data_IF_227329109469
#
_entry.id   IF_227329109469
#
_cell.length_a   1.000
_cell.length_b   1.000
_cell.length_c   1.000
_cell.angle_alpha   90.00
_cell.angle_beta   90.00
_cell.angle_gamma   90.00
#
_symmetry.space_group_name_H-M   'P 1'
#
loop_
_entity.id
_entity.type
_entity.pdbx_description
1 polymer ?
#
# COMPACT_ATOMS: atom_id res chain seq x y z
N UNK A 1 -13.32 -14.46 -7.93
CA UNK A 1 -12.10 -15.03 -8.03
C UNK A 1 -11.64 -14.40 -6.79
N UNK A 2 -11.63 -14.71 -5.43
CA UNK A 2 -10.89 -14.24 -4.86
C UNK A 2 -9.48 -14.61 -4.67
N UNK A 3 -8.56 -13.39 -4.73
CA UNK A 3 -6.94 -12.98 -5.23
C UNK A 3 -6.55 -13.51 -3.69
N UNK A 4 -5.84 -14.62 -3.52
CA UNK A 4 -5.23 -14.84 -2.58
C UNK A 4 -3.88 -14.03 -2.08
N UNK A 5 -3.69 -12.76 -1.83
CA UNK A 5 -2.90 -11.70 -1.56
C UNK A 5 -2.05 -12.20 0.28
N UNK A 6 -0.71 -12.51 0.05
CA UNK A 6 -0.03 -12.81 1.44
C UNK A 6 -0.20 -11.03 1.88
N UNK A 7 -1.31 -10.81 2.33
CA UNK A 7 -1.10 -9.11 2.82
C UNK A 7 -0.70 -9.10 4.77
N UNK A 8 0.37 -8.18 4.96
CA UNK A 8 1.01 -7.86 5.60
C UNK A 8 0.07 -6.62 6.40
N UNK A 9 -0.66 -5.95 5.80
CA UNK A 9 -1.24 -4.75 6.66
C UNK A 9 -2.28 -4.25 5.07
N UNK A 10 -3.13 -3.16 6.25
CA UNK A 10 -4.11 -2.59 4.96
C UNK A 10 -4.17 -1.12 5.79
N UNK A 11 -4.94 0.18 4.99
CA UNK A 11 -5.48 1.16 5.66
C UNK A 11 -6.77 1.28 4.81
N UNK A 12 -7.13 2.59 5.50
CA UNK A 12 -8.59 3.18 4.37
C UNK A 12 -7.83 4.77 3.95
N UNK A 13 -8.43 5.10 3.24
CA UNK A 13 -8.71 6.77 2.66
C UNK A 13 -9.16 7.04 4.11
N UNK A 14 -8.89 8.68 4.53
CA UNK A 14 -10.33 8.93 4.59
C UNK A 14 -11.30 9.19 4.14
N UNK A 15 -11.84 9.30 3.20
CA UNK A 15 -12.76 9.67 2.63
C UNK A 15 -13.76 8.12 2.84
N UNK A 16 -13.11 7.01 2.78
CA UNK A 16 -13.63 5.88 2.86
C UNK A 16 -14.26 4.76 1.64
N UNK A 17 -13.38 5.64 0.58
CA UNK A 17 -13.66 5.24 -1.02
C UNK A 17 -12.52 4.29 -1.18
N UNK A 18 -11.30 4.61 -0.42
CA UNK A 18 -10.06 3.53 -1.42
C UNK A 18 -9.20 2.98 -0.16
N UNK A 19 -8.93 1.37 -0.86
CA UNK A 19 -7.92 0.38 0.24
C UNK A 19 -6.91 0.15 0.10
N UNK A 20 -5.50 0.74 0.58
CA UNK A 20 -4.74 0.72 0.67
C UNK A 20 -4.21 -0.66 1.68
N UNK A 21 -3.48 -1.83 0.50
CA UNK A 21 -3.10 -3.30 1.03
C UNK A 21 -1.78 -3.60 0.59
N UNK A 22 -0.77 -3.78 1.32
CA UNK A 22 0.98 -4.38 1.42
C UNK A 22 0.49 -5.67 0.64
N UNK A 23 1.48 -5.80 -0.93
CA UNK A 23 1.96 -7.16 -0.69
C UNK A 23 3.29 -7.23 -0.55
N UNK A 24 4.07 -7.98 0.95
CA UNK A 24 5.45 -8.01 0.70
C UNK A 24 6.05 -8.54 -0.81
N UNK A 25 5.84 -9.92 -0.77
CA UNK A 25 6.61 -11.08 -1.48
C UNK A 25 6.42 -10.54 -3.15
N UNK A 26 5.16 -9.44 -3.62
CA UNK A 26 5.60 -8.71 -4.88
C UNK A 26 6.00 -7.26 -5.13
N UNK A 27 6.64 -6.82 -3.82
CA UNK A 27 6.98 -5.59 -3.85
C UNK A 27 5.96 -4.88 -4.30
N UNK A 28 4.75 -4.63 -3.67
CA UNK A 28 4.09 -4.24 -4.03
C UNK A 28 2.98 -3.25 -3.56
N UNK A 29 2.17 -2.24 -3.66
CA UNK A 29 1.05 -1.48 -3.03
C UNK A 29 -0.49 -1.56 -3.93
N UNK A 30 -0.95 -2.69 -3.44
CA UNK A 30 -2.34 -2.68 -4.37
C UNK A 30 -3.15 -1.27 -3.26
N UNK A 31 -3.84 -0.59 -4.39
CA UNK A 31 -4.99 -0.03 -3.88
C UNK A 31 -6.24 -0.56 -4.70
N UNK A 32 -7.51 -0.55 -3.81
CA UNK A 32 -8.58 -1.10 -3.85
C UNK A 32 -9.66 -0.07 -4.06
N UNK A 33 -11.15 0.09 -4.71
CA UNK A 33 -12.20 0.15 -4.36
C UNK A 33 -12.63 -0.12 -2.78
N UNK A 34 -13.94 0.21 -2.31
CA UNK A 34 -14.22 -0.20 -0.85
C UNK A 34 -15.28 -1.83 -1.52
N UNK A 35 -15.52 -1.77 -2.73
CA UNK A 35 -15.96 -2.94 -3.23
C UNK A 35 -15.23 -3.88 -3.35
N UNK A 36 -13.72 -4.14 -3.49
CA UNK A 36 -12.91 -5.01 -3.69
C UNK A 36 -12.04 -5.19 -4.65
N UNK A 37 -12.28 -4.54 -5.95
CA UNK A 37 -12.05 -4.03 -6.87
C UNK A 37 -10.48 -2.94 -6.92
N UNK A 38 -9.32 -4.04 -7.83
CA UNK A 38 -8.41 -3.34 -7.79
C UNK A 38 -8.32 -2.00 -8.70
N UNK A 39 -7.94 -0.72 -8.29
CA UNK A 39 -7.91 0.21 -8.78
C UNK A 39 -6.46 0.57 -9.57
N UNK A 40 -5.04 0.48 -8.65
CA UNK A 40 -4.16 0.42 -8.86
C UNK A 40 -3.10 -0.26 -8.58
N UNK A 41 -1.95 -1.29 -8.82
CA UNK A 41 -0.81 -1.87 -8.70
C UNK A 41 0.23 -0.76 -8.54
N UNK A 42 0.47 -0.53 -7.45
CA UNK A 42 1.53 0.50 -7.56
C UNK A 42 3.07 -0.51 -7.22
N UNK A 43 3.95 -0.01 -7.77
CA UNK A 43 5.00 -0.70 -7.41
C UNK A 43 6.78 0.65 -7.58
N UNK A 44 7.69 0.34 -6.95
CA UNK A 44 8.59 1.07 -6.91
C UNK A 44 9.71 0.91 -6.24
N UNK A 45 10.93 1.08 -6.67
CA UNK A 45 12.15 0.73 -6.24
C UNK A 45 11.98 0.90 -4.24
N UNK A 46 12.33 1.95 -4.49
CA UNK A 46 11.83 2.16 -2.93
C UNK A 46 10.91 1.12 -1.96
N UNK A 47 9.79 0.37 -2.81
CA UNK A 47 8.62 0.15 -2.38
C UNK A 47 9.41 -1.89 -1.75
N UNK A 48 10.20 -1.79 -1.07
CA UNK A 48 11.23 -2.78 -1.19
C UNK A 48 10.33 -3.72 0.19
N UNK A 49 9.71 -4.82 -0.01
CA UNK A 49 9.51 -5.68 1.01
C UNK A 49 8.30 -4.69 1.98
N UNK A 50 7.39 -4.05 1.48
CA UNK A 50 6.17 -3.40 2.28
C UNK A 50 5.60 -4.08 3.51
N UNK A 51 5.64 -3.96 4.79
CA UNK A 51 5.52 -4.83 5.89
C UNK A 51 4.40 -3.89 6.19
N UNK A 52 3.81 -2.46 6.28
CA UNK A 52 2.95 -1.45 6.79
C UNK A 52 2.50 -0.55 6.28
N UNK A 53 1.43 -0.01 6.14
CA UNK A 53 0.74 0.85 5.64
C UNK A 53 -0.49 1.78 6.50
N UNK A 54 -0.12 3.26 6.21
CA UNK A 54 -1.16 3.84 7.55
C UNK A 54 -1.45 5.48 6.51
N UNK A 55 -2.31 5.65 6.37
CA UNK A 55 -2.84 7.04 5.27
C UNK A 55 -3.05 8.18 6.36
N UNK A 56 -2.53 9.15 6.59
CA UNK A 56 -2.95 10.53 7.34
C UNK A 56 -4.39 11.21 7.43
N UNK A 57 -4.74 11.50 7.79
CA UNK A 57 -6.05 12.48 7.64
C UNK A 57 -5.96 13.47 6.74
N UNK A 58 -4.94 13.95 6.49
CA UNK A 58 -4.39 14.53 4.91
C UNK A 58 -4.33 13.75 3.80
N UNK A 59 -4.86 12.96 3.56
CA UNK A 59 -4.56 11.94 2.79
C UNK A 59 -3.38 11.14 1.88
N UNK A 60 -2.37 11.61 2.69
CA UNK A 60 -0.35 10.52 2.47
C UNK A 60 -0.50 9.32 2.67
N UNK A 61 -0.15 8.57 1.70
CA UNK A 61 0.35 7.59 2.23
C UNK A 61 1.57 6.78 2.78
N UNK A 62 1.90 6.55 4.08
CA UNK A 62 3.05 5.94 4.63
C UNK A 62 2.90 4.65 4.50
N UNK A 63 4.34 3.90 3.64
CA UNK A 63 4.71 2.58 4.12
C UNK A 63 5.81 2.64 4.62
N UNK A 64 5.94 1.46 5.07
CA UNK A 64 6.89 0.67 6.23
C UNK A 64 7.40 -0.09 5.09
N UNK A 65 8.66 -0.38 4.73
CA UNK A 65 9.26 -1.11 4.01
C UNK A 65 10.64 -1.66 4.61
N UNK A 66 11.02 -2.83 4.50
CA UNK A 66 12.11 -3.77 4.89
C UNK A 66 11.87 -4.59 5.18
N UNK A 67 12.99 -5.30 5.71
CA UNK A 67 12.98 -6.45 6.69
C UNK A 67 14.21 -6.40 7.69
N UNK A 68 13.43 -7.16 8.84
CA UNK A 68 14.79 -7.24 9.88
C UNK A 68 16.15 -6.97 9.74
N UNK A 69 17.12 -6.58 10.20
CA UNK A 69 16.89 -5.38 11.54
C UNK A 69 16.27 -3.89 10.60
N UNK A 70 16.67 -4.00 9.38
CA UNK A 70 16.27 -2.57 8.14
C UNK A 70 14.89 -2.56 8.10
N UNK A 71 14.27 -1.32 8.82
CA UNK A 71 12.86 -0.76 8.44
C UNK A 71 13.16 0.69 7.99
N UNK A 72 12.51 0.95 7.17
CA UNK A 72 12.49 2.30 6.15
C UNK A 72 10.96 2.99 6.43
N UNK A 73 10.67 4.31 6.55
CA UNK A 73 9.10 4.66 6.38
C UNK A 73 9.46 5.55 4.55
N UNK A 74 8.45 5.10 3.54
CA UNK A 74 8.27 5.71 2.21
C UNK A 74 7.51 6.39 2.52
N UNK A 75 7.38 7.57 2.07
CA UNK A 75 5.86 8.68 1.98
C UNK A 75 5.54 8.52 0.51
N UNK A 76 4.58 7.89 0.39
CA UNK A 76 3.94 7.91 -1.17
C UNK A 76 3.81 9.24 -1.51
N UNK A 77 4.39 9.93 -2.10
CA UNK A 77 3.79 11.30 -2.41
C UNK A 77 2.75 11.21 -3.71
N UNK A 78 1.76 11.71 -4.26
CA UNK A 78 0.83 11.57 -5.13
C UNK A 78 1.02 11.31 -6.67
N UNK A 79 1.66 10.03 -6.89
CA UNK A 79 2.09 9.76 -8.28
C UNK A 79 0.90 9.66 -9.11
N UNK A 80 0.95 10.20 -9.54
CA UNK A 80 -0.20 10.19 -10.76
C UNK A 80 -0.25 9.17 -11.45
N UNK A 81 -1.68 8.26 -10.86
CA UNK A 81 -2.11 6.99 -11.97
C UNK A 81 -1.47 7.20 -13.36
N UNK A 82 -0.68 6.83 -14.04
CA UNK A 82 -1.10 6.98 -15.48
C UNK A 82 -1.39 5.28 -15.60
#
# INVERSE_FOLDING_TARGET
MLLCIAVSSCAVSPTGDKLYITNPNQHKLLILARDGSVLVTFSDPALAWPTGVNVTPSGQVLVCVGLYPNYYIIQLDSYSYS
#
